data_IF_793602648373
#
_entry.id   IF_793602648373
#
_cell.length_a   1.000
_cell.length_b   1.000
_cell.length_c   1.000
_cell.angle_alpha   90.00
_cell.angle_beta   90.00
_cell.angle_gamma   90.00
#
_symmetry.space_group_name_H-M   'P 1'
#
loop_
_entity.id
_entity.type
_entity.pdbx_description
1 polymer ?
#
# COMPACT_ATOMS: atom_id res chain seq x y z
N UNK A 1 -47.67 16.52 -25.21
CA UNK A 1 -48.08 15.30 -25.08
C UNK A 1 -47.36 13.62 -24.41
N UNK A 2 -47.07 13.17 -23.89
CA UNK A 2 -46.14 12.25 -23.69
C UNK A 2 -46.47 11.12 -24.49
N UNK A 3 -45.32 10.26 -25.37
CA UNK A 3 -45.62 9.31 -26.13
C UNK A 3 -46.82 7.98 -25.31
N UNK A 4 -46.05 8.03 -23.80
CA UNK A 4 -46.79 7.24 -23.36
C UNK A 4 -48.16 7.05 -23.12
N UNK A 5 -48.67 8.53 -22.77
CA UNK A 5 -50.21 8.79 -22.26
C UNK A 5 -50.95 8.38 -23.43
N UNK A 6 -50.39 8.82 -24.80
CA UNK A 6 -51.07 8.25 -25.79
C UNK A 6 -51.32 6.91 -26.33
N UNK A 7 -50.03 6.24 -25.95
CA UNK A 7 -50.11 4.69 -26.55
C UNK A 7 -51.45 4.43 -25.13
N UNK A 8 -50.91 4.63 -23.74
CA UNK A 8 -52.14 4.10 -22.64
C UNK A 8 -53.40 4.37 -23.32
N UNK A 9 -53.79 5.58 -23.96
CA UNK A 9 -55.06 5.57 -24.49
C UNK A 9 -55.31 4.76 -25.83
N UNK A 10 -54.36 4.26 -26.47
CA UNK A 10 -54.45 3.27 -27.28
C UNK A 10 -54.90 1.67 -27.09
N UNK A 11 -54.20 1.38 -25.92
CA UNK A 11 -53.95 0.24 -25.05
C UNK A 11 -55.77 -0.18 -24.70
N UNK A 12 -56.26 0.86 -24.15
CA UNK A 12 -57.44 0.91 -23.59
C UNK A 12 -58.35 1.08 -24.47
N UNK A 13 -58.79 1.59 -25.62
CA UNK A 13 -58.97 1.57 -26.37
C UNK A 13 -59.21 0.23 -27.01
N UNK A 14 -57.92 -0.30 -27.31
CA UNK A 14 -57.78 -1.86 -28.09
C UNK A 14 -58.71 -3.18 -26.89
N UNK A 15 -58.06 -3.28 -25.61
CA UNK A 15 -59.19 -3.99 -25.00
C UNK A 15 -60.51 -3.32 -24.75
N UNK A 16 -60.86 -2.29 -25.10
CA UNK A 16 -62.34 -2.24 -25.28
C UNK A 16 -63.08 -2.84 -25.75
N UNK A 17 -62.37 -2.79 -27.28
CA UNK A 17 -63.14 -3.82 -28.24
C UNK A 17 -63.08 -5.07 -28.13
N UNK A 18 -62.06 -5.48 -27.66
CA UNK A 18 -61.85 -6.60 -27.19
C UNK A 18 -62.80 -7.86 -26.49
N UNK A 19 -62.78 -7.63 -25.79
CA UNK A 19 -64.11 -7.45 -24.45
C UNK A 19 -65.59 -7.55 -25.17
N UNK A 20 -66.01 -7.18 -26.32
CA UNK A 20 -67.03 -8.24 -27.40
C UNK A 20 -66.70 -9.30 -27.90
N UNK A 21 -65.62 -10.02 -27.75
CA UNK A 21 -65.31 -11.43 -28.91
C UNK A 21 -64.69 -12.07 -28.20
N UNK A 22 -64.90 -13.50 -27.83
CA UNK A 22 -65.48 -14.74 -27.14
C UNK A 22 -63.87 -15.12 -26.72
N UNK A 23 -64.10 -16.12 -25.57
CA UNK A 23 -62.56 -16.08 -24.54
C UNK A 23 -61.05 -16.85 -25.40
N UNK A 24 -61.43 -16.98 -26.26
CA UNK A 24 -60.20 -18.18 -26.94
C UNK A 24 -59.55 -16.12 -27.88
N UNK A 25 -59.70 -15.70 -28.48
CA UNK A 25 -59.68 -14.58 -29.09
C UNK A 25 -58.69 -13.68 -27.68
N UNK A 26 -58.87 -13.45 -26.90
CA UNK A 26 -58.69 -12.86 -25.76
C UNK A 26 -57.30 -13.37 -25.03
N UNK A 27 -57.01 -14.53 -25.03
CA UNK A 27 -55.79 -14.87 -24.48
C UNK A 27 -54.68 -14.76 -25.56
N UNK A 28 -54.76 -14.70 -26.86
CA UNK A 28 -53.68 -14.56 -28.00
C UNK A 28 -53.47 -12.92 -27.92
N UNK A 29 -54.59 -11.77 -28.18
CA UNK A 29 -54.61 -10.31 -27.94
C UNK A 29 -53.87 -10.04 -26.90
N UNK A 30 -54.13 -10.58 -25.05
CA UNK A 30 -53.61 -10.02 -24.43
C UNK A 30 -52.53 -10.80 -24.43
N UNK A 31 -51.40 -11.59 -24.96
CA UNK A 31 -50.25 -11.91 -25.04
C UNK A 31 -49.18 -11.03 -25.97
N UNK A 32 -50.13 -10.95 -27.06
CA UNK A 32 -49.30 -9.65 -27.34
C UNK A 32 -49.20 -8.37 -27.19
N UNK A 33 -49.99 -7.83 -26.50
CA UNK A 33 -50.65 -6.49 -25.59
C UNK A 33 -49.57 -6.44 -25.03
N UNK A 34 -49.36 -7.13 -24.16
CA UNK A 34 -48.35 -7.33 -22.99
C UNK A 34 -46.55 -7.54 -23.19
N UNK A 35 -46.63 -8.44 -24.76
CA UNK A 35 -45.11 -8.16 -25.38
C UNK A 35 -45.06 -6.52 -26.13
N UNK A 36 -45.65 -6.12 -26.33
CA UNK A 36 -45.58 -5.29 -27.33
C UNK A 36 -45.79 -3.47 -25.67
N UNK A 37 -46.17 -3.43 -24.69
CA UNK A 37 -45.70 -3.04 -23.80
C UNK A 37 -44.83 -3.21 -23.25
N UNK A 38 -43.85 -4.19 -23.00
CA UNK A 38 -42.67 -4.51 -22.76
C UNK A 38 -41.55 -3.83 -23.86
N UNK A 39 -41.56 -4.21 -25.11
CA UNK A 39 -41.18 -3.49 -26.01
C UNK A 39 -41.18 -1.63 -25.85
N UNK A 40 -42.06 -1.35 -25.61
CA UNK A 40 -42.59 -0.08 -25.24
C UNK A 40 -41.68 0.83 -24.17
N UNK A 41 -41.66 -0.05 -23.22
CA UNK A 41 -41.23 0.36 -22.14
C UNK A 41 -39.50 0.08 -22.04
N UNK A 42 -39.37 -1.01 -22.41
CA UNK A 42 -37.86 -0.99 -22.91
C UNK A 42 -37.13 0.11 -23.93
N UNK A 43 -38.23 0.19 -24.88
CA UNK A 43 -37.12 1.61 -25.65
C UNK A 43 -37.45 2.84 -25.30
N UNK A 44 -38.79 3.07 -24.40
CA UNK A 44 -38.74 4.08 -23.66
C UNK A 44 -36.92 4.61 -22.58
N UNK A 45 -37.02 2.94 -21.82
CA UNK A 45 -35.65 3.44 -20.84
C UNK A 45 -34.35 3.16 -21.91
N UNK A 46 -34.30 2.72 -23.01
CA UNK A 46 -33.12 2.92 -23.73
C UNK A 46 -33.03 4.24 -24.37
N UNK A 47 -34.21 4.77 -24.55
CA UNK A 47 -34.30 6.72 -25.19
C UNK A 47 -34.19 7.51 -23.91
N UNK A 48 -34.32 7.31 -23.15
CA UNK A 48 -34.43 7.66 -21.46
C UNK A 48 -32.62 7.76 -21.22
N UNK A 49 -31.86 6.73 -21.31
CA UNK A 49 -30.56 6.66 -21.17
C UNK A 49 -29.60 7.30 -21.71
N UNK A 50 -30.45 7.46 -23.38
CA UNK A 50 -29.51 7.87 -24.63
C UNK A 50 -29.83 9.48 -24.66
N UNK A 51 -30.55 9.92 -24.13
CA UNK A 51 -30.95 11.25 -23.57
C UNK A 51 -30.10 12.02 -22.63
N UNK A 52 -30.14 10.65 -21.39
CA UNK A 52 -29.24 11.05 -20.15
C UNK A 52 -27.62 10.99 -20.52
N UNK A 53 -27.33 10.21 -21.52
CA UNK A 53 -25.86 9.98 -21.73
C UNK A 53 -25.39 11.22 -22.85
N UNK A 54 -26.36 11.94 -23.83
CA UNK A 54 -26.63 12.76 -24.54
C UNK A 54 -26.26 14.06 -23.79
N UNK A 55 -26.68 14.54 -22.92
CA UNK A 55 -26.76 15.52 -21.98
C UNK A 55 -25.69 15.25 -21.30
N UNK A 56 -25.26 14.21 -20.40
CA UNK A 56 -23.89 14.04 -19.53
C UNK A 56 -22.66 14.67 -20.68
N UNK A 57 -22.64 14.65 -22.04
CA UNK A 57 -21.58 14.48 -22.84
C UNK A 57 -21.66 15.72 -22.94
N UNK A 58 -22.81 16.44 -23.25
CA UNK A 58 -22.61 18.01 -23.16
C UNK A 58 -21.94 18.99 -22.51
N UNK A 59 -21.94 18.57 -20.92
CA UNK A 59 -21.70 19.00 -19.75
C UNK A 59 -20.10 18.45 -19.37
N UNK A 60 -19.57 17.59 -20.36
CA UNK A 60 -18.05 16.98 -20.04
C UNK A 60 -17.27 17.99 -20.28
N UNK A 61 -16.61 18.44 -19.47
CA UNK A 61 -14.95 19.30 -19.75
C UNK A 61 -14.12 18.41 -19.67
N UNK A 62 -13.74 17.63 -19.11
CA UNK A 62 -12.58 16.78 -18.97
C UNK A 62 -13.01 15.01 -18.96
N UNK A 63 -12.28 14.07 -20.06
CA UNK A 63 -12.68 12.95 -19.83
C UNK A 63 -11.53 12.24 -18.66
N UNK A 64 -11.73 11.68 -17.49
CA UNK A 64 -10.55 11.12 -16.84
C UNK A 64 -10.35 9.91 -17.44
N UNK A 65 -9.60 9.24 -17.12
CA UNK A 65 -8.50 7.68 -17.14
C UNK A 65 -9.54 6.90 -17.71
N UNK A 66 -10.83 6.44 -17.02
CA UNK A 66 -11.84 5.40 -17.87
C UNK A 66 -12.80 6.21 -18.31
N UNK A 67 -12.72 6.92 -18.65
CA UNK A 67 -13.53 7.75 -19.89
C UNK A 67 -14.83 8.82 -19.11
N UNK A 68 -14.74 8.72 -17.63
CA UNK A 68 -15.75 9.77 -16.98
C UNK A 68 -15.90 10.67 -17.27
N UNK A 69 -17.00 11.73 -17.11
CA UNK A 69 -16.44 13.22 -17.53
C UNK A 69 -16.48 13.93 -15.56
N UNK A 70 -15.31 15.07 -15.98
CA UNK A 70 -14.83 15.50 -14.90
C UNK A 70 -15.01 17.26 -15.00
N UNK A 71 -15.62 17.57 -14.41
CA UNK A 71 -15.94 19.50 -14.03
C UNK A 71 -14.49 20.49 -14.25
N UNK A 72 -15.17 21.55 -15.01
CA UNK A 72 -13.79 22.63 -14.86
C UNK A 72 -13.15 22.84 -13.69
N UNK A 73 -11.91 22.83 -13.60
CA UNK A 73 -11.27 23.29 -12.37
C UNK A 73 -11.17 21.78 -11.38
N UNK A 74 -11.93 20.73 -11.61
CA UNK A 74 -11.91 19.46 -10.34
C UNK A 74 -10.74 18.97 -10.72
N UNK A 75 -9.88 18.49 -9.11
CA UNK A 75 -8.66 17.58 -9.20
C UNK A 75 -9.01 16.38 -7.99
N UNK A 76 -7.98 15.42 -8.73
CA UNK A 76 -8.21 14.41 -7.85
C UNK A 76 -7.51 13.37 -8.03
N UNK A 77 -7.48 12.15 -7.25
CA UNK A 77 -6.15 11.33 -7.38
C UNK A 77 -6.90 10.11 -7.14
N UNK A 78 -6.03 9.19 -8.07
CA UNK A 78 -6.94 7.96 -8.69
C UNK A 78 -5.61 6.91 -7.86
N UNK A 79 -5.92 5.67 -7.26
CA UNK A 79 -5.53 4.60 -6.87
C UNK A 79 -4.57 5.16 -5.88
N UNK A 80 -4.93 6.29 -5.19
CA UNK A 80 -4.13 7.04 -3.89
C UNK A 80 -2.70 7.57 -4.73
N UNK A 81 -2.14 7.46 -5.73
CA UNK A 81 -1.29 7.72 -6.48
C UNK A 81 -1.19 8.52 -7.39
N UNK A 82 -2.32 8.49 -8.31
CA UNK A 82 -2.04 9.47 -9.83
C UNK A 82 -3.00 10.23 -9.67
N UNK A 83 -2.24 11.86 -9.67
CA UNK A 83 -3.20 12.78 -9.20
C UNK A 83 -3.16 13.50 -10.61
N UNK A 84 -4.40 14.14 -11.18
CA UNK A 84 -5.05 14.57 -12.30
C UNK A 84 -5.80 16.24 -11.96
N UNK A 85 -5.88 16.78 -12.98
CA UNK A 85 -7.09 17.96 -13.08
C UNK A 85 -7.14 18.36 -14.54
N UNK A 86 -8.40 18.57 -14.23
CA UNK A 86 -9.45 19.65 -15.52
C UNK A 86 -9.24 20.61 -15.24
N UNK A 87 -8.67 21.19 -16.59
CA UNK A 87 -8.53 22.27 -16.99
C UNK A 87 -8.98 22.64 -18.38
N UNK A 88 -9.42 21.88 -19.35
CA UNK A 88 -9.94 21.91 -20.23
C UNK A 88 -11.80 21.75 -20.37
N UNK A 89 -12.06 22.47 -21.23
CA UNK A 89 -13.64 23.06 -21.41
C UNK A 89 -14.62 21.89 -22.67
N UNK A 90 -13.82 21.05 -23.42
CA UNK A 90 -14.09 20.75 -24.69
C UNK A 90 -14.31 19.04 -24.44
N UNK A 91 -14.17 18.58 -23.05
CA UNK A 91 -13.80 17.11 -23.10
C UNK A 91 -12.55 16.29 -23.66
N UNK A 92 -12.13 17.42 -23.99
CA UNK A 92 -10.18 16.87 -23.79
C UNK A 92 -10.03 15.60 -22.86
N UNK A 93 -9.12 15.08 -22.82
CA UNK A 93 -8.23 14.34 -21.80
C UNK A 93 -7.87 15.10 -20.17
N UNK A 94 -8.06 14.84 -19.26
CA UNK A 94 -7.21 15.43 -18.42
C UNK A 94 -6.14 15.74 -17.92
N UNK A 95 -5.25 16.68 -17.62
CA UNK A 95 -4.10 16.59 -17.41
C UNK A 95 -3.63 15.86 -15.86
N UNK A 96 -2.55 15.38 -16.51
CA UNK A 96 -1.62 14.53 -15.28
C UNK A 96 -0.78 15.56 -14.41
N UNK A 97 -1.04 15.68 -13.04
CA UNK A 97 0.01 16.42 -12.45
C UNK A 97 1.35 16.30 -11.45
N UNK A 98 0.67 14.85 -11.31
CA UNK A 98 1.82 14.19 -10.43
C UNK A 98 1.70 12.92 -9.86
N UNK A 99 2.35 12.07 -8.93
CA UNK A 99 2.16 11.33 -7.71
C UNK A 99 2.01 11.54 -6.27
N UNK A 100 1.03 10.94 -6.19
CA UNK A 100 0.82 11.10 -5.13
C UNK A 100 2.22 10.52 -3.30
N UNK A 101 2.96 10.76 -3.40
CA UNK A 101 4.01 9.57 -2.69
C UNK A 101 3.16 10.14 -0.97
N UNK A 102 3.83 8.84 -0.20
CA UNK A 102 3.23 8.91 1.46
C UNK A 102 4.81 8.98 2.07
N UNK A 103 4.77 9.94 2.73
CA UNK A 103 6.00 10.14 3.27
C UNK A 103 5.74 10.03 4.63
N UNK A 104 6.64 9.20 5.23
CA UNK A 104 6.28 8.59 6.83
C UNK A 104 7.43 10.34 7.35
N UNK A 105 6.56 10.94 8.57
CA UNK A 105 7.56 11.77 9.07
C UNK A 105 7.76 10.94 10.35
N UNK A 106 8.49 11.74 11.20
CA UNK A 106 9.68 11.50 12.11
C UNK A 106 8.56 11.59 13.43
N UNK A 107 7.83 10.63 13.56
CA UNK A 107 7.00 10.39 15.11
C UNK A 107 5.27 10.79 15.06
N UNK A 108 5.06 10.31 13.47
CA UNK A 108 3.90 10.85 13.00
C UNK A 108 3.29 9.85 12.09
N UNK A 109 2.16 10.49 11.93
CA UNK A 109 1.47 9.66 10.65
C UNK A 109 1.80 9.89 9.33
N UNK A 110 2.05 9.12 8.80
CA UNK A 110 2.25 9.02 7.53
C UNK A 110 1.60 10.71 6.41
N UNK A 111 2.39 11.41 5.75
CA UNK A 111 1.58 12.48 4.79
C UNK A 111 1.56 12.02 3.86
N UNK A 112 0.70 12.14 3.07
CA UNK A 112 0.78 12.42 1.51
C UNK A 112 1.44 13.95 0.97
N UNK A 113 2.45 14.19 0.05
CA UNK A 113 2.87 15.13 -1.03
C UNK A 113 3.03 14.18 -2.30
N UNK A 114 2.49 15.70 -3.13
CA UNK A 114 2.38 15.44 -4.56
C UNK A 114 4.13 15.66 -4.72
N UNK A 115 4.69 15.20 -5.30
CA UNK A 115 5.80 14.95 -6.37
C UNK A 115 5.38 15.09 -8.12
N UNK A 116 5.20 16.53 -8.43
CA UNK A 116 5.51 16.79 -9.72
C UNK A 116 5.15 15.82 -10.90
N UNK A 117 4.72 15.85 -12.05
CA UNK A 117 4.56 15.11 -13.43
C UNK A 117 6.36 15.51 -13.87
N UNK A 118 7.12 14.79 -14.07
CA UNK A 118 8.55 14.78 -14.60
C UNK A 118 9.50 15.38 -13.91
N UNK A 119 9.29 15.31 -12.29
CA UNK A 119 10.14 15.48 -11.78
C UNK A 119 10.74 14.70 -10.63
N UNK A 120 11.68 14.99 -9.75
CA UNK A 120 12.50 14.23 -8.78
C UNK A 120 12.57 15.49 -7.81
N UNK A 121 11.99 14.67 -6.35
CA UNK A 121 12.36 15.42 -5.14
C UNK A 121 13.31 14.57 -4.50
N UNK A 122 13.86 15.13 -3.26
CA UNK A 122 14.88 14.56 -2.41
C UNK A 122 13.53 15.08 -0.69
N UNK A 123 12.77 14.56 -0.23
CA UNK A 123 11.91 14.39 0.89
C UNK A 123 12.51 13.72 2.50
N UNK A 124 12.74 14.74 3.38
CA UNK A 124 13.41 13.47 4.38
C UNK A 124 14.54 12.81 4.32
N UNK A 125 15.64 13.26 3.52
CA UNK A 125 16.34 12.79 2.71
C UNK A 125 16.76 11.37 2.01
N UNK A 126 15.37 11.45 1.42
CA UNK A 126 14.94 10.11 0.51
C UNK A 126 14.51 10.93 -0.57
N UNK A 127 14.88 9.88 -1.75
CA UNK A 127 14.48 10.88 -3.14
C UNK A 127 13.40 10.41 -3.69
N UNK A 128 12.52 10.29 -4.23
CA UNK A 128 11.23 10.39 -4.89
C UNK A 128 11.22 10.93 -6.37
N UNK A 129 10.42 10.13 -7.04
CA UNK A 129 10.53 10.21 -8.70
C UNK A 129 9.40 10.36 -9.29
N UNK A 130 8.46 10.93 -9.90
CA UNK A 130 6.94 10.86 -10.48
C UNK A 130 7.45 10.93 -12.18
N UNK A 131 7.91 10.37 -12.89
CA UNK A 131 8.27 9.79 -14.57
C UNK A 131 7.03 9.71 -15.19
N UNK A 132 6.76 10.41 -16.38
CA UNK A 132 5.83 10.11 -17.15
C UNK A 132 6.51 10.44 -18.85
N UNK A 133 6.03 9.28 -19.48
CA UNK A 133 6.24 9.13 -20.75
C UNK A 133 4.79 8.66 -21.86
N UNK A 134 5.21 8.61 -23.10
CA UNK A 134 4.23 8.13 -23.95
C UNK A 134 3.66 6.27 -23.93
N UNK A 135 3.80 6.13 -22.93
CA UNK A 135 3.69 4.39 -22.66
C UNK A 135 3.48 4.31 -21.28
N UNK A 136 4.21 5.09 -20.26
CA UNK A 136 3.69 4.69 -18.95
C UNK A 136 3.70 5.66 -17.82
N UNK A 137 3.06 6.07 -16.64
CA UNK A 137 3.52 6.83 -15.49
C UNK A 137 3.89 6.31 -14.71
N UNK A 138 4.85 6.43 -14.02
CA UNK A 138 5.68 5.61 -13.05
C UNK A 138 6.16 6.80 -11.41
N UNK A 139 5.57 6.22 -10.20
CA UNK A 139 5.95 6.69 -9.39
C UNK A 139 7.29 5.77 -8.65
N UNK A 140 8.51 6.40 -8.47
CA UNK A 140 9.57 5.51 -7.61
C UNK A 140 9.69 6.06 -6.54
N UNK A 141 10.11 5.39 -5.30
CA UNK A 141 10.64 6.06 -4.05
C UNK A 141 11.96 5.25 -3.99
N UNK A 142 13.04 5.61 -2.85
CA UNK A 142 14.25 5.37 -2.74
C UNK A 142 13.94 3.92 -1.55
N UNK A 143 14.21 2.81 -1.96
CA UNK A 143 13.90 1.80 -1.20
C UNK A 143 14.61 2.08 0.22
N UNK A 144 14.03 1.48 1.70
CA UNK A 144 14.40 2.16 2.81
C UNK A 144 14.07 1.44 3.88
N UNK A 145 14.36 1.08 5.27
CA UNK A 145 13.80 -0.03 6.41
C UNK A 145 12.99 1.16 7.20
N UNK A 146 11.92 1.47 7.56
CA UNK A 146 10.92 1.95 8.44
C UNK A 146 11.23 0.79 9.70
N UNK A 147 11.85 1.42 10.97
CA UNK A 147 11.88 0.48 12.50
C UNK A 147 11.21 1.72 13.44
N UNK A 148 10.33 1.45 13.74
CA UNK A 148 9.46 1.87 14.89
C UNK A 148 9.40 3.47 14.74
N UNK A 149 9.45 4.33 13.26
CA UNK A 149 8.95 5.40 12.78
C UNK A 149 10.57 6.20 12.56
N UNK A 150 11.55 5.29 12.44
CA UNK A 150 12.76 5.62 11.76
C UNK A 150 13.05 4.89 10.57
N UNK A 151 13.75 5.70 9.76
CA UNK A 151 14.22 5.20 8.32
C UNK A 151 15.25 5.32 8.38
N UNK A 152 15.74 4.20 7.64
CA UNK A 152 17.45 3.98 7.21
C UNK A 152 17.47 3.89 5.67
N UNK A 153 18.95 3.96 5.39
CA UNK A 153 19.03 4.26 4.17
C UNK A 153 19.43 2.50 4.24
N UNK A 154 19.41 1.95 2.51
CA UNK A 154 19.96 0.81 2.40
C UNK A 154 21.26 0.80 2.23
N UNK A 155 21.78 0.21 2.85
CA UNK A 155 23.23 -0.31 3.29
C UNK A 155 23.84 0.12 5.23
N UNK A 156 22.48 1.20 5.74
CA UNK A 156 23.03 1.21 6.95
C UNK A 156 22.98 0.19 7.76
N UNK A 157 24.23 0.02 8.86
CA UNK A 157 23.66 -0.50 9.98
C UNK A 157 23.06 0.06 11.04
N UNK A 158 22.46 -0.61 11.39
CA UNK A 158 21.77 -0.03 13.18
C UNK A 158 21.27 -0.71 13.95
N UNK A 159 20.97 -0.11 15.12
CA UNK A 159 20.70 -1.05 16.33
C UNK A 159 19.45 -1.21 17.07
N UNK A 160 18.66 -2.20 17.10
CA UNK A 160 17.50 -2.28 17.58
C UNK A 160 17.40 -3.20 18.57
N UNK A 161 17.38 -2.64 20.28
CA UNK A 161 17.69 -3.21 21.29
C UNK A 161 18.88 -4.38 21.13
N UNK A 162 18.80 -5.62 21.42
CA UNK A 162 19.75 -6.25 21.49
C UNK A 162 20.76 -6.77 19.60
N UNK A 163 20.01 -6.50 18.83
CA UNK A 163 20.44 -7.23 17.56
C UNK A 163 20.99 -5.36 16.33
N UNK A 164 22.08 -6.16 16.06
CA UNK A 164 22.84 -5.24 14.87
C UNK A 164 21.80 -5.88 13.58
N UNK A 165 21.51 -4.65 12.88
CA UNK A 165 20.82 -4.57 11.42
C UNK A 165 21.50 -3.74 10.65
N UNK A 166 21.17 -4.72 9.22
CA UNK A 166 21.80 -4.09 8.11
C UNK A 166 20.54 -3.82 7.25
N UNK A 167 20.16 -2.73 7.21
CA UNK A 167 18.97 -2.20 5.78
C UNK A 167 19.42 -2.67 4.53
N UNK A 168 18.22 -3.32 3.95
CA UNK A 168 18.58 -4.25 2.54
C UNK A 168 17.60 -3.18 1.99
N UNK A 169 16.90 -3.50 0.63
CA UNK A 169 16.25 -2.90 -0.31
C UNK A 169 14.79 -3.86 0.13
N UNK A 170 15.05 -4.88 0.48
CA UNK A 170 14.25 -6.10 0.38
C UNK A 170 13.48 -6.07 1.85
N UNK A 171 14.20 -5.76 2.57
CA UNK A 171 14.21 -5.77 4.14
C UNK A 171 15.42 -5.27 5.22
N UNK A 172 15.04 -5.65 6.19
CA UNK A 172 16.41 -5.84 7.06
C UNK A 172 17.03 -6.96 7.23
N UNK A 173 18.54 -7.10 7.63
CA UNK A 173 19.21 -8.26 7.56
C UNK A 173 20.27 -8.42 9.33
N UNK A 174 19.86 -9.09 10.35
CA UNK A 174 20.47 -9.12 11.56
C UNK A 174 22.04 -9.79 10.82
N UNK A 175 22.65 -8.50 11.51
CA UNK A 175 24.39 -8.92 11.39
C UNK A 175 25.23 -8.88 12.47
N UNK A 176 25.08 -8.78 13.66
CA UNK A 176 25.34 -8.97 15.52
C UNK A 176 24.61 -8.59 16.45
N UNK A 177 24.95 -8.98 17.29
CA UNK A 177 24.01 -9.20 18.55
C UNK A 177 25.21 -7.66 19.77
N UNK A 178 24.62 -7.07 20.35
CA UNK A 178 24.96 -5.88 21.60
C UNK A 178 24.79 -6.70 22.34
N UNK A 179 26.19 -6.39 23.26
CA UNK A 179 25.53 -6.95 24.76
C UNK A 179 26.63 -5.60 25.88
N UNK A 180 26.05 -5.27 27.05
CA UNK A 180 26.70 -4.43 27.45
C UNK A 180 27.26 -5.58 28.54
N UNK A 181 29.01 -4.11 28.47
CA UNK A 181 29.67 -4.98 29.50
C UNK A 181 30.01 -4.20 31.17
N UNK A 182 30.91 -4.63 31.69
CA UNK A 182 31.19 -3.70 33.04
C UNK A 182 30.79 -2.11 33.38
N UNK A 183 31.75 -1.61 32.44
CA UNK A 183 31.33 -0.18 32.29
C UNK A 183 30.08 0.40 31.50
N UNK A 184 29.07 -0.34 31.13
CA UNK A 184 27.53 -0.20 30.69
C UNK A 184 27.81 0.60 29.47
N UNK A 185 28.94 -0.07 28.58
CA UNK A 185 29.40 0.17 27.38
C UNK A 185 28.78 -1.09 26.24
N UNK A 186 27.89 -0.25 24.99
CA UNK A 186 27.64 -1.39 24.38
C UNK A 186 28.70 -2.16 23.20
N UNK A 187 28.98 -3.10 23.35
CA UNK A 187 29.62 -3.94 23.04
C UNK A 187 29.23 -4.65 21.77
N UNK A 188 29.19 -4.77 20.30
CA UNK A 188 29.25 -5.79 19.16
C UNK A 188 29.52 -7.20 18.88
N UNK A 189 28.57 -8.14 18.97
CA UNK A 189 29.73 -9.13 18.61
C UNK A 189 29.00 -9.57 17.33
N UNK A 190 30.03 -10.10 16.65
CA UNK A 190 29.42 -10.44 14.78
C UNK A 190 28.83 -11.93 15.49
N UNK A 191 28.37 -12.62 13.96
CA UNK A 191 27.41 -13.54 14.32
C UNK A 191 28.39 -14.35 14.40
N UNK A 192 28.78 -16.14 15.31
CA UNK A 192 29.64 -16.79 15.55
C UNK A 192 30.63 -16.68 16.61
N UNK A 193 30.82 -15.01 17.36
CA UNK A 193 31.41 -14.56 18.15
C UNK A 193 30.67 -15.02 19.44
N UNK A 194 31.88 -14.92 20.58
CA UNK A 194 31.54 -15.48 21.86
C UNK A 194 32.80 -14.26 22.25
N UNK A 195 32.32 -13.66 23.33
CA UNK A 195 33.42 -12.48 24.11
C UNK A 195 32.80 -13.12 25.96
N UNK A 196 33.68 -12.79 26.55
CA UNK A 196 34.02 -13.00 27.99
C UNK A 196 33.39 -11.47 28.67
N UNK A 197 32.84 -11.63 29.69
CA UNK A 197 32.28 -10.36 30.78
C UNK A 197 32.62 -10.91 31.92
N UNK A 198 33.69 -11.12 33.01
CA UNK A 198 34.19 -11.78 34.15
C UNK A 198 33.82 -13.39 33.92
N UNK A 199 32.74 -13.48 34.83
CA UNK A 199 32.23 -15.06 34.92
C UNK A 199 31.29 -14.85 33.99
N UNK A 200 30.29 -14.42 32.97
CA UNK A 200 29.56 -14.44 31.60
C UNK A 200 30.12 -14.47 30.58
N UNK A 201 30.00 -15.70 29.95
CA UNK A 201 29.61 -15.36 28.68
C UNK A 201 28.95 -15.48 27.63
N UNK A 202 29.09 -14.48 26.74
CA UNK A 202 27.96 -13.57 25.98
C UNK A 202 28.32 -14.47 24.38
N UNK A 203 27.84 -15.20 23.92
CA UNK A 203 27.23 -15.86 22.41
C UNK A 203 26.55 -14.98 21.47
N UNK A 204 26.63 -15.01 20.44
CA UNK A 204 25.78 -14.37 19.22
C UNK A 204 25.79 -15.35 18.35
N UNK A 205 24.73 -16.23 17.74
CA UNK A 205 25.50 -17.68 16.54
C UNK A 205 23.67 -17.51 16.30
N UNK A 206 23.91 -18.46 15.35
CA UNK A 206 22.73 -18.59 14.30
C UNK A 206 22.47 -20.37 15.55
N UNK A 207 20.83 -20.02 15.22
CA UNK A 207 20.19 -21.41 15.89
C UNK A 207 20.21 -22.80 15.00
N UNK A 208 21.22 -23.55 15.65
CA UNK A 208 21.46 -24.70 14.98
C UNK A 208 20.64 -25.28 14.00
N UNK A 209 19.52 -25.88 14.55
CA UNK A 209 18.08 -26.76 13.63
C UNK A 209 17.74 -25.47 12.72
N UNK A 210 17.48 -24.04 12.69
CA UNK A 210 17.08 -23.39 12.04
C UNK A 210 17.94 -21.51 11.79
N UNK A 211 18.84 -21.87 10.66
CA UNK A 211 19.81 -20.82 10.68
C UNK A 211 19.29 -19.56 9.87
N UNK A 212 17.85 -19.74 10.04
CA UNK A 212 16.52 -18.57 9.50
C UNK A 212 16.70 -17.71 11.07
N UNK A 213 17.05 -18.27 12.00
CA UNK A 213 17.66 -17.39 13.40
C UNK A 213 18.63 -17.60 14.01
N UNK A 214 18.89 -15.79 14.52
CA UNK A 214 19.70 -15.45 14.92
C UNK A 214 19.46 -16.03 16.79
N UNK A 215 20.68 -16.17 17.57
CA UNK A 215 20.30 -16.11 19.51
C UNK A 215 21.36 -14.94 20.06
N UNK A 216 20.93 -14.94 20.93
CA UNK A 216 21.92 -14.51 21.62
C UNK A 216 21.50 -14.76 23.00
N UNK A 217 22.52 -15.20 23.79
CA UNK A 217 22.92 -16.01 25.06
C UNK A 217 24.06 -15.26 25.91
N UNK A 218 23.10 -15.76 27.22
CA UNK A 218 24.01 -15.00 28.05
C UNK A 218 24.51 -15.72 29.17
N UNK A 219 25.64 -17.07 29.40
CA UNK A 219 25.85 -18.08 30.53
C UNK A 219 26.87 -17.55 31.27
N UNK A 220 26.66 -18.05 32.64
CA UNK A 220 27.69 -18.46 33.45
C UNK A 220 28.87 -19.79 32.74
N UNK A 221 30.22 -18.86 32.89
CA UNK A 221 30.92 -19.91 32.34
C UNK A 221 31.52 -21.24 33.51
N UNK A 222 31.71 -22.14 32.59
CA UNK A 222 31.92 -23.37 32.91
C UNK A 222 33.30 -23.61 33.22
N UNK A 223 34.30 -22.85 32.25
CA UNK A 223 35.75 -23.34 32.15
C UNK A 223 36.51 -22.84 33.44
N UNK A 224 35.77 -22.35 34.78
CA UNK A 224 36.94 -21.41 35.71
C UNK A 224 35.61 -21.95 36.76
N UNK A 225 36.08 -22.61 37.75
CA UNK A 225 36.27 -22.98 39.11
C UNK A 225 35.40 -21.47 39.48
N UNK A 226 33.90 -21.38 40.15
CA UNK A 226 33.05 -20.53 41.02
C UNK A 226 33.05 -20.98 41.69
N UNK A 227 33.50 -20.21 43.41
CA UNK A 227 33.42 -20.59 44.47
C UNK A 227 31.66 -19.79 44.65
N UNK A 228 30.73 -19.90 45.11
CA UNK A 228 29.59 -19.73 45.33
C UNK A 228 29.99 -18.83 47.08
N UNK A 229 30.26 -17.41 47.13
CA UNK A 229 30.23 -17.21 48.20
C UNK A 229 29.04 -16.79 49.29
N UNK A 230 28.57 -16.84 50.18
CA UNK A 230 27.49 -17.05 50.65
C UNK A 230 26.39 -15.80 50.88
N UNK A 231 27.53 -14.44 50.38
CA UNK A 231 27.06 -12.82 50.41
C UNK A 231 27.58 -11.83 49.33
N UNK A 232 26.81 -12.28 48.37
CA UNK A 232 27.35 -11.28 47.32
C UNK A 232 26.03 -10.50 46.69
N UNK A 233 25.92 -9.71 46.80
CA UNK A 233 24.93 -8.51 46.19
C UNK A 233 24.40 -8.65 45.20
N UNK A 234 23.43 -8.64 44.22
CA UNK A 234 22.74 -8.41 42.79
C UNK A 234 23.28 -7.54 41.52
N UNK A 235 24.47 -8.70 41.13
CA UNK A 235 24.99 -8.05 40.23
C UNK A 235 24.11 -7.04 38.97
N UNK A 236 25.01 -6.63 38.63
CA UNK A 236 24.00 -5.24 37.84
C UNK A 236 24.34 -4.93 36.57
N UNK A 237 25.26 -6.03 36.20
CA UNK A 237 25.26 -6.28 34.57
C UNK A 237 24.59 -7.25 33.62
N UNK A 238 23.49 -7.00 34.65
CA UNK A 238 22.68 -7.74 33.75
C UNK A 238 21.60 -7.39 33.24
N UNK A 239 20.82 -7.31 31.76
CA UNK A 239 19.88 -7.13 31.06
C UNK A 239 18.72 -7.24 31.49
N UNK A 240 17.71 -6.96 32.04
CA UNK A 240 16.40 -7.25 31.97
C UNK A 240 15.41 -8.77 31.54
N UNK A 241 14.61 -8.99 31.73
CA UNK A 241 14.32 -10.77 31.44
C UNK A 241 12.92 -10.04 29.93
N UNK A 242 13.07 -10.90 29.01
CA UNK A 242 11.78 -11.61 28.20
C UNK A 242 11.66 -12.80 27.44
N UNK A 243 10.51 -13.84 27.92
CA UNK A 243 10.13 -14.69 27.56
C UNK A 243 10.86 -15.93 27.04
N UNK A 244 10.71 -17.44 27.72
CA UNK A 244 11.33 -18.67 27.55
C UNK A 244 10.61 -19.30 27.37
N UNK A 245 10.45 -19.73 25.84
CA UNK A 245 9.50 -21.05 24.86
C UNK A 245 10.32 -22.08 24.61
N UNK A 246 12.00 -22.19 24.97
CA UNK A 246 12.45 -23.58 24.40
C UNK A 246 12.49 -24.62 25.28
N UNK A 247 12.88 -25.66 24.47
CA UNK A 247 12.65 -27.37 25.00
C UNK A 247 13.33 -27.94 25.81
N UNK A 248 14.84 -27.24 25.93
CA UNK A 248 15.48 -27.53 27.06
C UNK A 248 16.56 -26.40 27.29
N UNK A 249 16.77 -26.48 28.93
CA UNK A 249 16.54 -25.40 29.97
C UNK A 249 18.01 -24.97 29.69
N UNK A 250 18.12 -23.75 28.71
CA UNK A 250 19.53 -23.18 28.74
C UNK A 250 19.75 -22.66 30.40
N UNK A 251 20.61 -22.60 30.94
CA UNK A 251 20.98 -22.33 32.16
C UNK A 251 20.88 -20.98 32.26
N UNK A 252 19.71 -20.66 33.76
CA UNK A 252 18.96 -19.65 33.76
C UNK A 252 19.14 -18.18 33.18
N UNK A 253 20.44 -17.50 32.42
CA UNK A 253 20.65 -16.51 32.05
C UNK A 253 20.54 -15.84 30.59
N UNK A 254 19.58 -14.62 30.69
CA UNK A 254 19.14 -14.34 28.86
C UNK A 254 19.19 -14.83 28.01
N UNK A 255 18.29 -15.34 27.04
CA UNK A 255 18.30 -16.17 25.61
C UNK A 255 16.99 -15.22 25.24
N UNK A 256 17.47 -14.47 24.17
CA UNK A 256 16.85 -13.55 22.69
C UNK A 256 17.16 -15.05 21.24
N UNK A 257 15.98 -14.28 20.88
CA UNK A 257 16.08 -14.85 19.35
C UNK A 257 15.18 -13.99 18.78
N UNK A 258 15.54 -13.85 17.05
CA UNK A 258 14.74 -13.01 16.00
C UNK A 258 15.43 -13.95 15.03
N UNK A 259 14.58 -13.54 13.85
CA UNK A 259 14.11 -13.84 12.64
C UNK A 259 16.15 -13.02 11.98
N UNK A 260 16.61 -13.97 10.80
CA UNK A 260 17.64 -13.03 10.66
C UNK A 260 17.84 -12.26 9.59
N UNK A 261 16.25 -12.40 9.25
CA UNK A 261 15.50 -11.75 7.66
C UNK A 261 14.50 -11.27 8.51
N UNK A 262 13.92 -10.11 8.54
CA UNK A 262 12.96 -9.50 8.00
C UNK A 262 12.31 -8.69 6.75
N UNK A 263 11.50 -9.15 6.00
CA UNK A 263 11.06 -8.00 4.89
C UNK A 263 10.13 -6.87 5.27
N UNK A 264 10.81 -6.24 4.09
CA UNK A 264 9.85 -4.82 4.24
C UNK A 264 8.26 -5.27 3.79
N UNK A 265 7.13 -4.99 5.15
CA UNK A 265 5.76 -5.61 5.48
C UNK A 265 5.07 -3.76 4.40
N UNK A 266 5.90 -2.78 4.01
CA UNK A 266 5.38 -1.85 3.37
C UNK A 266 4.48 -1.73 1.90
N UNK A 267 4.18 -0.99 1.31
CA UNK A 267 3.63 -0.84 0.18
C UNK A 267 4.84 -0.72 -1.05
N UNK A 268 4.96 -0.90 -2.27
CA UNK A 268 6.11 -1.07 -2.99
C UNK A 268 6.57 0.27 -3.52
N UNK A 269 8.00 0.19 -3.50
CA UNK A 269 8.97 1.52 -3.64
C UNK A 269 8.65 1.64 -4.67
N UNK A 270 7.80 1.27 -6.24
CA UNK A 270 7.70 1.72 -7.45
C UNK A 270 6.27 1.15 -7.72
N UNK A 271 5.62 1.92 -8.38
CA UNK A 271 3.94 1.80 -8.78
C UNK A 271 4.10 2.26 -10.45
N UNK A 272 3.62 1.34 -11.33
CA UNK A 272 3.70 1.71 -12.94
C UNK A 272 1.99 1.63 -12.91
N UNK A 273 1.64 3.11 -13.85
CA UNK A 273 0.35 2.29 -14.58
C UNK A 273 0.94 2.47 -16.15
N UNK A 274 0.98 1.85 -16.82
CA UNK A 274 0.82 1.78 -18.42
C UNK A 274 -0.73 2.68 -18.99
N UNK A 275 -0.16 3.06 -20.18
CA UNK A 275 -1.18 4.33 -20.78
C UNK A 275 -1.77 3.37 -22.06
N UNK A 276 -3.15 3.68 -22.14
CA UNK A 276 -3.24 2.71 -23.44
C UNK A 276 -2.74 3.98 -24.53
N UNK A 277 -2.92 2.73 -25.95
CA UNK A 277 -2.06 3.16 -27.22
C UNK A 277 -2.98 4.58 -27.63
N UNK A 278 -4.78 4.80 -27.13
CA UNK A 278 -5.63 5.96 -27.58
C UNK A 278 -5.00 7.14 -26.93
N UNK A 279 -3.91 7.21 -25.58
CA UNK A 279 -4.25 8.32 -24.74
C UNK A 279 -2.80 9.38 -24.95
N UNK A 280 -2.50 10.10 -26.15
CA UNK A 280 -1.13 11.11 -25.89
C UNK A 280 -1.21 11.99 -25.02
N UNK A 281 -0.39 11.48 -23.87
CA UNK A 281 -0.74 12.63 -23.07
C UNK A 281 0.00 13.71 -23.47
N UNK A 282 -0.60 15.35 -23.61
CA UNK A 282 0.14 16.60 -23.81
C UNK A 282 0.70 16.74 -22.36
N UNK A 283 2.28 16.17 -22.94
CA UNK A 283 3.04 17.12 -21.13
C UNK A 283 3.23 18.65 -21.81
N UNK A 284 3.28 19.00 -20.24
CA UNK A 284 3.34 20.32 -20.21
C UNK A 284 4.42 21.04 -20.65
N UNK A 285 4.37 22.05 -22.01
CA UNK A 285 5.24 22.34 -22.49
C UNK A 285 6.03 23.68 -21.59
N UNK A 286 7.63 23.16 -20.86
CA UNK A 286 8.18 24.02 -19.79
C UNK A 286 8.84 25.32 -21.22
N UNK A 287 8.20 26.06 -20.99
CA UNK A 287 9.15 27.45 -21.88
C UNK A 287 10.02 27.87 -20.68
N UNK A 288 11.55 27.19 -21.29
CA UNK A 288 12.75 28.14 -21.02
C UNK A 288 12.84 29.08 -22.04
N UNK A 289 12.61 30.07 -20.59
CA UNK A 289 13.64 31.63 -20.93
C UNK A 289 14.76 31.58 -21.35
#
# INVERSE_FOLDING_TARGET
MSLKSSFDRAVNRARNIFRRQGRSANNAASSTVESAKHAVESGVHHTKKAAKDLEKEKNCHCRDWYGGCRQLGSSWTDDNTWTYTCSASDGAPATFTGCQAKIARKGGRAEDKLIPAGSNETIDGFWHSCEINDIRIKLAQEPRCDVNGTDHHVGDNFRDNTWQWLCLETGRWVTGCYYQNETSDWILLKIGEVQYNGLIKHTCDRFKDNPGRVQYHAEIRTDVPFKNPPNKGTNKNFPEFVDNRLKTEPIPWLHQNVNSFVANDGEPNTKIRYLPQSNTIHQPTIFSS
#
